data_IF_116438821473
#
_entry.id   IF_116438821473
#
_cell.length_a   1.000
_cell.length_b   1.000
_cell.length_c   1.000
_cell.angle_alpha   90.00
_cell.angle_beta   90.00
_cell.angle_gamma   90.00
#
_symmetry.space_group_name_H-M   'P 1'
#
loop_
_entity.id
_entity.type
_entity.pdbx_description
1 polymer ?
#
# COMPACT_ATOMS: atom_id res chain seq x y z
N UNK A 1 -1.13 -7.07 4.73
CA UNK A 1 -0.14 -7.71 3.92
C UNK A 1 0.26 -9.09 4.27
N UNK A 2 1.02 -9.94 3.62
CA UNK A 2 1.52 -11.58 3.64
C UNK A 2 2.71 -11.12 3.18
N UNK A 3 3.81 -12.19 3.96
CA UNK A 3 5.16 -12.64 2.97
C UNK A 3 4.66 -13.73 2.94
N UNK A 4 4.82 -13.94 1.17
CA UNK A 4 4.92 -15.43 0.65
C UNK A 4 5.85 -15.92 -0.37
N UNK A 5 7.03 -16.63 0.30
CA UNK A 5 8.02 -17.06 0.51
C UNK A 5 8.22 -18.09 -0.72
N UNK A 6 6.96 -19.22 -1.01
CA UNK A 6 6.91 -20.21 -1.66
C UNK A 6 6.16 -20.03 -2.98
N UNK A 7 5.03 -18.71 -3.02
CA UNK A 7 4.36 -18.52 -3.86
C UNK A 7 2.87 -18.92 -4.12
N UNK A 8 2.34 -19.68 -2.88
CA UNK A 8 1.17 -20.50 -2.79
C UNK A 8 -0.01 -20.18 -1.90
N UNK A 9 0.41 -19.21 -1.66
CA UNK A 9 -0.47 -18.09 -0.29
C UNK A 9 -2.01 -18.06 -1.03
N UNK A 10 -2.26 -18.03 -1.97
CA UNK A 10 -3.13 -18.03 -2.98
C UNK A 10 -4.07 -19.06 -2.85
N UNK A 11 -3.53 -19.85 -2.76
CA UNK A 11 -4.27 -21.35 -2.44
C UNK A 11 -4.96 -21.65 -1.37
N UNK A 12 -3.90 -20.82 0.05
CA UNK A 12 -4.80 -21.01 1.18
C UNK A 12 -5.78 -19.74 1.85
N UNK A 13 -5.98 -18.53 0.14
CA UNK A 13 -6.55 -17.99 0.49
C UNK A 13 -8.02 -17.97 -0.32
N UNK A 14 -9.55 -17.39 0.56
CA UNK A 14 -10.44 -17.17 0.26
C UNK A 14 -10.27 -16.08 -0.97
N UNK A 15 -10.21 -16.38 -1.75
CA UNK A 15 -10.37 -15.71 -2.90
C UNK A 15 -11.99 -15.10 -3.06
N UNK A 16 -13.06 -15.26 -2.61
CA UNK A 16 -13.75 -14.74 -2.90
C UNK A 16 -14.27 -13.72 -2.28
N UNK A 17 -13.29 -12.92 -1.31
CA UNK A 17 -14.19 -11.36 -0.78
C UNK A 17 -12.55 -10.90 -0.73
N UNK A 18 -12.01 -11.57 -1.39
CA UNK A 18 -10.34 -10.51 -1.17
C UNK A 18 -9.18 -10.78 -2.31
N UNK A 19 -8.73 -9.95 -2.57
CA UNK A 19 -7.87 -10.26 -3.51
C UNK A 19 -6.55 -9.85 -3.18
N UNK A 20 -5.22 -9.95 -4.13
CA UNK A 20 -4.34 -10.26 -3.97
C UNK A 20 -3.41 -9.26 -4.92
N UNK A 21 -2.85 -8.33 -4.47
CA UNK A 21 -2.06 -7.20 -5.02
C UNK A 21 -0.63 -7.59 -4.94
N UNK A 22 0.65 -7.46 -5.74
CA UNK A 22 1.75 -7.68 -5.76
C UNK A 22 2.51 -6.34 -5.03
N UNK A 23 2.95 -6.21 -4.06
CA UNK A 23 3.29 -4.41 -3.59
C UNK A 23 5.09 -4.20 -4.41
N UNK A 24 5.61 -4.72 -5.24
CA UNK A 24 6.37 -3.95 -5.89
C UNK A 24 6.20 -3.64 -7.00
N UNK A 25 4.90 -3.98 -7.86
CA UNK A 25 4.52 -3.70 -8.92
C UNK A 25 3.74 -2.28 -8.56
N UNK A 26 3.22 -1.94 -7.58
CA UNK A 26 2.81 -0.74 -7.42
C UNK A 26 3.98 0.22 -6.99
N UNK A 27 5.10 -0.18 -6.30
CA UNK A 27 6.20 0.64 -6.21
C UNK A 27 6.86 1.30 -7.28
N UNK A 28 7.33 0.18 -8.16
CA UNK A 28 7.72 0.35 -9.43
C UNK A 28 6.89 1.41 -10.63
N UNK A 29 5.40 1.17 -10.38
CA UNK A 29 4.12 2.03 -10.92
C UNK A 29 4.48 3.41 -10.82
N UNK A 30 4.69 3.72 -8.98
CA UNK A 30 3.94 5.20 -8.25
C UNK A 30 5.50 5.48 -8.89
N UNK A 31 6.75 4.89 -8.74
CA UNK A 31 8.14 5.74 -8.85
C UNK A 31 8.01 6.14 -10.35
N UNK A 32 7.58 5.36 -11.10
CA UNK A 32 7.95 5.76 -12.84
C UNK A 32 6.44 6.74 -13.20
N UNK A 33 5.70 7.06 -12.25
CA UNK A 33 4.65 8.01 -12.39
C UNK A 33 5.09 9.40 -11.52
N UNK A 34 5.76 9.20 -10.30
CA UNK A 34 6.73 10.35 -9.60
C UNK A 34 7.86 10.72 -10.69
N UNK A 35 8.02 10.09 -11.71
CA UNK A 35 9.32 10.95 -12.85
C UNK A 35 8.72 12.07 -13.91
N UNK A 36 7.40 12.17 -13.90
CA UNK A 36 6.73 12.60 -14.50
C UNK A 36 5.99 14.46 -14.19
N UNK A 37 6.19 14.06 -12.46
CA UNK A 37 5.27 15.95 -12.13
C UNK A 37 6.47 16.36 -11.22
N UNK A 38 6.71 17.26 -11.19
CA UNK A 38 7.86 18.11 -10.49
C UNK A 38 7.28 18.90 -9.23
N UNK A 39 8.24 19.37 -8.38
CA UNK A 39 8.16 19.60 -6.95
C UNK A 39 8.11 19.18 -6.01
N UNK A 40 9.11 18.48 -5.24
CA UNK A 40 9.60 17.59 -4.14
C UNK A 40 8.92 18.25 -3.05
N UNK A 41 8.58 19.78 -2.46
CA UNK A 41 8.30 20.21 -1.45
C UNK A 41 6.87 20.10 -0.55
N UNK A 42 6.17 18.92 -0.98
CA UNK A 42 5.26 18.75 -0.40
C UNK A 42 5.49 17.11 0.89
N UNK A 43 6.62 16.84 0.81
CA UNK A 43 6.75 15.46 1.47
C UNK A 43 6.77 15.68 3.07
N UNK A 44 6.31 16.54 3.64
CA UNK A 44 5.87 16.90 5.20
C UNK A 44 4.29 16.73 5.52
N UNK A 45 3.72 16.07 5.96
CA UNK A 45 2.53 15.45 6.23
C UNK A 45 1.17 15.44 5.68
N UNK A 46 1.41 14.82 4.43
CA UNK A 46 0.50 14.24 4.30
C UNK A 46 0.28 12.77 5.18
N UNK A 47 -0.93 12.82 5.85
CA UNK A 47 -1.26 11.87 6.44
C UNK A 47 -1.22 10.79 5.74
N UNK A 48 0.23 9.39 5.49
CA UNK A 48 -0.07 8.45 5.33
C UNK A 48 -1.26 7.36 5.76
N UNK A 49 -2.05 7.64 6.75
CA UNK A 49 -3.03 6.83 7.09
C UNK A 49 -5.02 6.94 6.26
N UNK A 50 -5.00 7.97 5.03
CA UNK A 50 -6.21 8.18 4.55
C UNK A 50 -6.17 7.55 3.01
N UNK A 51 -5.29 7.34 2.66
CA UNK A 51 -4.77 6.53 1.33
C UNK A 51 -4.32 5.13 1.99
N UNK A 52 -4.88 3.95 2.35
CA UNK A 52 -4.41 2.70 1.82
C UNK A 52 -4.08 2.06 0.98
N UNK A 53 -3.44 3.07 -0.16
CA UNK A 53 -3.71 2.65 -2.00
C UNK A 53 -2.63 3.04 -2.39
N UNK A 54 -1.72 4.14 -1.51
CA UNK A 54 -0.48 4.65 -1.76
C UNK A 54 0.72 4.36 -1.13
N UNK A 55 2.02 4.03 -1.08
CA UNK A 55 3.23 3.49 -0.59
C UNK A 55 3.21 2.89 0.57
N UNK A 56 2.73 1.38 0.00
CA UNK A 56 2.78 0.39 0.65
C UNK A 56 3.83 -0.18 0.96
N UNK A 57 5.03 -0.14 0.13
CA UNK A 57 6.35 -0.11 0.59
C UNK A 57 6.51 0.16 1.62
N UNK A 58 6.62 1.76 1.78
CA UNK A 58 6.94 2.56 2.78
C UNK A 58 6.44 2.29 3.59
N UNK A 59 5.26 1.98 4.15
CA UNK A 59 4.34 1.44 5.17
C UNK A 59 4.80 0.73 5.87
N UNK A 60 5.00 -1.02 4.98
CA UNK A 60 5.46 -2.46 5.63
C UNK A 60 6.51 -2.29 5.88
N UNK A 61 8.04 -1.25 5.36
CA UNK A 61 9.25 -1.45 5.89
C UNK A 61 8.59 -0.48 7.52
N UNK A 62 8.47 0.70 8.19
CA UNK A 62 7.74 1.26 9.15
C UNK A 62 7.10 0.13 10.30
N UNK A 63 6.30 -0.81 9.40
CA UNK A 63 5.77 -1.98 10.27
C UNK A 63 6.91 -3.32 10.89
N UNK A 64 7.83 -2.94 9.72
CA UNK A 64 8.67 -4.58 9.73
C UNK A 64 9.35 -4.20 10.80
N UNK A 65 10.16 -2.46 10.87
CA UNK A 65 11.16 -2.09 11.46
C UNK A 65 10.54 -1.86 13.24
N UNK A 66 9.09 -1.26 13.21
CA UNK A 66 8.73 -1.39 14.45
C UNK A 66 8.74 -2.58 14.78
N UNK A 67 8.11 -3.72 14.68
CA UNK A 67 8.45 -4.87 14.69
C UNK A 67 9.72 -5.88 15.21
N UNK A 68 10.70 -5.13 14.83
CA UNK A 68 11.72 -5.36 15.15
C UNK A 68 12.54 -4.42 16.24
N UNK A 69 12.21 -3.80 16.66
CA UNK A 69 12.48 -2.63 17.78
C UNK A 69 11.44 -3.14 18.61
N UNK A 70 10.46 -4.18 18.92
CA UNK A 70 9.62 -4.45 19.99
C UNK A 70 9.80 -5.91 20.10
N UNK A 71 10.48 -6.52 19.10
CA UNK A 71 9.94 -8.17 19.30
C UNK A 71 11.70 -8.53 19.42
N UNK A 72 12.31 -7.71 18.20
CA UNK A 72 13.91 -8.34 18.17
C UNK A 72 14.29 -9.42 17.38
N UNK A 73 12.95 -9.47 16.46
CA UNK A 73 13.15 -10.58 15.66
C UNK A 73 13.95 -11.14 14.60
N UNK A 74 14.93 -12.07 14.34
CA UNK A 74 16.17 -12.09 13.44
C UNK A 74 15.00 -12.16 12.14
N UNK A 75 13.81 -12.55 11.83
CA UNK A 75 13.15 -12.50 10.64
C UNK A 75 13.31 -11.34 9.95
N UNK A 76 12.75 -10.47 11.21
CA UNK A 76 12.00 -9.05 10.75
C UNK A 76 13.49 -8.23 10.29
N UNK A 77 14.93 -8.55 11.02
CA UNK A 77 16.17 -7.82 10.29
C UNK A 77 16.59 -8.39 9.61
N UNK A 78 16.32 -9.59 8.96
CA UNK A 78 16.48 -10.30 7.75
C UNK A 78 16.00 -9.64 6.20
N UNK A 79 14.39 -9.27 6.52
CA UNK A 79 13.72 -9.00 6.05
C UNK A 79 14.48 -7.10 5.57
N UNK A 80 14.05 -6.77 6.35
CA UNK A 80 14.66 -4.98 6.52
C UNK A 80 16.22 -4.98 6.20
N UNK A 81 17.41 -6.12 5.60
CA UNK A 81 18.44 -6.29 5.41
C UNK A 81 18.41 -6.67 3.98
N UNK A 82 17.93 -7.80 3.56
CA UNK A 82 17.32 -7.86 2.23
C UNK A 82 16.47 -7.09 1.34
N UNK A 83 16.16 -6.05 1.92
CA UNK A 83 14.30 -5.73 1.49
C UNK A 83 13.68 -5.79 0.21
N UNK A 84 14.91 -5.26 -0.75
CA UNK A 84 13.99 -5.73 -2.46
C UNK A 84 13.74 -6.83 -2.93
N UNK A 85 14.66 -7.61 -2.61
CA UNK A 85 14.04 -9.24 -2.55
C UNK A 85 12.99 -9.80 -1.89
N UNK A 86 12.66 -9.50 -0.70
CA UNK A 86 11.64 -9.73 0.13
C UNK A 86 10.34 -8.86 -0.36
N UNK A 87 10.83 -7.64 -0.87
CA UNK A 87 9.74 -6.40 -1.51
C UNK A 87 8.66 -7.25 -2.56
N UNK A 88 9.20 -8.11 -3.04
CA UNK A 88 9.07 -8.71 -4.74
C UNK A 88 7.44 -10.34 -4.10
N UNK A 89 7.93 -10.56 -2.67
CA UNK A 89 7.19 -11.75 -2.01
C UNK A 89 6.30 -11.42 -1.31
N UNK A 90 5.88 -9.65 -1.14
CA UNK A 90 4.69 -9.43 -0.14
C UNK A 90 4.03 -8.91 -1.12
N UNK A 91 2.38 -9.82 -0.68
CA UNK A 91 1.26 -9.52 -1.07
C UNK A 91 0.21 -8.70 -0.32
N UNK A 92 -0.20 -8.02 -0.70
CA UNK A 92 -1.84 -6.97 -0.53
C UNK A 92 -2.50 -7.67 -0.80
N UNK A 93 -3.05 -8.08 0.79
CA UNK A 93 -4.38 -8.62 1.43
C UNK A 93 -5.56 -7.29 0.98
N UNK A 94 -6.45 -7.61 -0.17
CA UNK A 94 -7.52 -6.17 0.16
C UNK A 94 -9.00 -7.22 0.05
N UNK A 95 -9.74 -6.91 1.27
CA UNK A 95 -11.21 -7.20 0.29
C UNK A 95 -11.58 -6.41 -0.27
N UNK A 96 -12.85 -7.25 -1.30
CA UNK A 96 -12.98 -6.60 -2.67
C UNK A 96 -14.06 -5.48 -2.36
N UNK A 97 -15.11 -5.77 -0.78
CA UNK A 97 -16.03 -4.99 -0.19
C UNK A 97 -15.42 -3.87 0.19
N UNK A 98 -13.95 -3.86 0.27
CA UNK A 98 -13.59 -2.72 1.61
C UNK A 98 -13.20 -1.58 0.63
N UNK A 99 -12.75 -2.03 -0.61
CA UNK A 99 -11.89 -1.74 -2.27
C UNK A 99 -13.29 -0.74 -2.21
N UNK A 100 -14.35 -1.74 -2.59
CA UNK A 100 -15.58 -0.68 -3.35
C UNK A 100 -15.84 0.25 -2.44
N UNK A 101 -15.70 0.07 -0.92
CA UNK A 101 -16.50 1.28 -0.33
C UNK A 101 -15.81 2.45 -0.29
N UNK A 102 -14.37 2.42 -0.32
CA UNK A 102 -13.53 3.37 -0.52
C UNK A 102 -13.62 4.08 -1.98
N UNK A 103 -14.24 3.50 -2.80
CA UNK A 103 -13.65 4.02 -4.17
C UNK A 103 -15.38 4.78 -3.87
N UNK A 104 -16.60 4.02 -3.29
CA UNK A 104 -17.84 5.17 -4.07
C UNK A 104 -17.68 6.18 -2.92
N UNK A 105 -16.89 6.23 -0.98
CA UNK A 105 -15.96 7.24 -0.58
C UNK A 105 -15.74 8.07 -1.33
N UNK A 106 -14.46 7.95 -2.49
CA UNK A 106 -13.91 8.70 -2.96
C UNK A 106 -14.61 9.42 -3.75
N UNK A 107 -15.17 8.99 -4.98
CA UNK A 107 -16.37 9.25 -5.70
C UNK A 107 -17.32 10.20 -5.14
N UNK A 108 -18.12 10.39 -4.45
CA UNK A 108 -18.96 11.14 -3.59
C UNK A 108 -18.31 12.23 -2.58
N UNK A 109 -16.69 12.35 -2.23
CA UNK A 109 -16.26 13.29 -2.00
C UNK A 109 -16.31 14.08 -3.70
N UNK A 110 -15.53 13.61 -4.71
CA UNK A 110 -14.99 14.03 -6.37
C UNK A 110 -15.97 14.59 -6.59
N UNK A 111 -17.42 14.24 -6.41
CA UNK A 111 -19.02 14.92 -6.64
C UNK A 111 -19.32 16.16 -6.23
N UNK A 112 -19.30 15.94 -4.85
CA UNK A 112 -19.70 16.93 -3.33
C UNK A 112 -18.66 18.52 -4.03
N UNK A 113 -17.41 18.45 -4.66
CA UNK A 113 -16.11 19.15 -4.73
C UNK A 113 -16.58 20.15 -5.93
N UNK A 114 -16.95 19.17 -6.95
CA UNK A 114 -17.20 19.62 -8.22
C UNK A 114 -18.50 20.63 -8.02
N UNK A 115 -19.55 19.86 -7.70
CA UNK A 115 -20.42 20.86 -7.23
C UNK A 115 -20.51 22.14 -6.54
N UNK A 116 -20.02 22.18 -5.52
CA UNK A 116 -19.36 23.32 -4.34
C UNK A 116 -18.87 24.26 -5.95
N UNK A 117 -17.24 23.82 -6.42
CA UNK A 117 -17.17 24.85 -7.16
C UNK A 117 -17.65 25.60 -8.66
N UNK A 118 -18.97 24.63 -9.05
CA UNK A 118 -19.91 25.38 -9.75
C UNK A 118 -21.26 26.27 -9.66
N UNK A 119 -20.72 25.99 -8.29
CA UNK A 119 -22.03 27.39 -7.41
C UNK A 119 -21.54 28.59 -7.40
N UNK A 120 -20.19 29.17 -7.75
CA UNK A 120 -19.64 30.35 -7.14
C UNK A 120 -19.88 30.93 -8.50
#
# INVERSE_FOLDING_TARGET
YVLDEAGDFEQCCNLAMVELQPIKEEDDALEALEHQGGDLEAHGRVDVSHDMTRYDAIRLRQLVSKHLHYTGSSVARAILDNWERYLGKFVKVMPVDYRRALEDLQARKKSQESEARKGV
#
